data_IF_058773584621
#
_entry.id   IF_058773584621
#
_cell.length_a   1.000
_cell.length_b   1.000
_cell.length_c   1.000
_cell.angle_alpha   90.00
_cell.angle_beta   90.00
_cell.angle_gamma   90.00
#
_symmetry.space_group_name_H-M   'P 1'
#
loop_
_entity.id
_entity.type
_entity.pdbx_description
1 polymer ?
#
# COMPACT_ATOMS: atom_id res chain seq x y z
N UNK A 1 14.19 4.75 -22.95
CA UNK A 1 14.64 3.43 -22.30
C UNK A 1 15.42 2.62 -22.55
N UNK A 2 16.18 2.75 -23.50
CA UNK A 2 17.33 1.76 -23.74
C UNK A 2 18.12 1.80 -22.97
N UNK A 3 18.66 2.97 -22.17
CA UNK A 3 19.46 2.83 -20.86
C UNK A 3 19.26 1.61 -19.90
N UNK A 4 17.94 1.77 -20.00
CA UNK A 4 17.26 1.02 -18.15
C UNK A 4 17.18 -0.44 -18.84
N UNK A 5 17.16 -0.51 -20.15
CA UNK A 5 16.76 -2.11 -20.56
C UNK A 5 18.65 -2.57 -20.73
N UNK A 6 19.54 -1.57 -21.51
CA UNK A 6 20.54 -2.23 -21.69
C UNK A 6 21.57 -2.28 -19.94
N UNK A 7 21.22 -1.91 -19.35
CA UNK A 7 21.73 -1.82 -17.73
C UNK A 7 21.50 -3.07 -17.08
N UNK A 8 20.02 -3.84 -17.71
CA UNK A 8 19.61 -5.14 -16.93
C UNK A 8 19.69 -5.69 -15.42
N UNK A 9 19.02 -4.66 -15.09
CA UNK A 9 18.75 -4.43 -13.71
C UNK A 9 17.71 -6.18 -13.19
N UNK A 10 18.23 -6.79 -11.97
CA UNK A 10 17.42 -7.29 -11.55
C UNK A 10 15.97 -7.30 -10.81
N UNK A 11 15.71 -5.99 -10.38
CA UNK A 11 14.51 -5.49 -9.62
C UNK A 11 14.52 -4.09 -9.58
N UNK A 12 13.06 -4.04 -9.41
CA UNK A 12 12.78 -2.29 -9.09
C UNK A 12 11.97 -2.04 -7.76
N UNK A 13 12.34 -1.17 -7.11
CA UNK A 13 11.72 -0.47 -6.00
C UNK A 13 11.46 0.89 -6.13
N UNK A 14 10.25 1.12 -5.57
CA UNK A 14 9.73 2.43 -5.56
C UNK A 14 8.24 2.32 -4.92
N UNK A 15 8.55 3.41 -4.25
CA UNK A 15 6.63 4.06 -3.64
C UNK A 15 5.56 3.95 -4.42
N UNK A 16 4.34 3.04 -5.09
CA UNK A 16 3.85 2.83 -5.95
C UNK A 16 2.34 3.76 -5.61
N UNK A 17 2.26 4.50 -4.96
CA UNK A 17 1.10 5.99 -5.03
C UNK A 17 1.15 6.69 -6.29
N UNK A 18 2.04 6.96 -6.66
CA UNK A 18 2.09 7.47 -7.95
C UNK A 18 2.86 6.48 -9.00
N UNK A 19 1.67 6.01 -10.03
CA UNK A 19 1.30 4.37 -10.76
C UNK A 19 3.08 4.36 -11.71
N UNK A 20 3.92 5.73 -11.98
CA UNK A 20 4.44 5.80 -13.10
C UNK A 20 5.68 4.68 -12.69
N UNK A 21 6.11 4.45 -11.86
CA UNK A 21 7.05 3.46 -11.22
C UNK A 21 6.30 1.98 -12.09
N UNK A 22 4.93 1.47 -10.97
CA UNK A 22 4.52 0.28 -11.64
C UNK A 22 4.46 -0.04 -13.06
N UNK A 23 4.49 1.25 -13.81
CA UNK A 23 4.26 1.03 -15.29
C UNK A 23 5.18 0.91 -16.00
N UNK A 24 6.16 1.29 -15.31
CA UNK A 24 7.76 1.26 -16.41
C UNK A 24 8.38 -0.34 -15.83
N UNK A 25 7.77 -0.97 -14.47
CA UNK A 25 8.40 -2.26 -13.89
C UNK A 25 7.65 -3.43 -15.09
N UNK A 26 6.21 -2.88 -15.21
CA UNK A 26 5.62 -3.76 -16.05
C UNK A 26 6.11 -3.72 -17.82
N UNK A 27 6.28 -2.68 -18.32
CA UNK A 27 7.84 -2.33 -19.25
C UNK A 27 8.38 -3.18 -19.38
N UNK A 28 9.46 -3.28 -18.40
CA UNK A 28 10.58 -4.11 -18.74
C UNK A 28 10.66 -5.23 -17.93
N UNK A 29 9.48 -5.72 -17.78
CA UNK A 29 9.01 -7.03 -17.31
C UNK A 29 9.75 -7.10 -15.95
N UNK A 30 10.66 -6.35 -14.84
CA UNK A 30 11.33 -6.61 -13.65
C UNK A 30 9.50 -6.81 -12.46
N UNK A 31 10.60 -7.69 -11.69
CA UNK A 31 10.06 -8.06 -10.31
C UNK A 31 10.22 -6.74 -9.44
N UNK A 32 8.53 -6.14 -9.13
CA UNK A 32 8.73 -5.10 -8.26
C UNK A 32 8.63 -5.66 -6.93
N UNK A 33 8.88 -4.16 -6.14
CA UNK A 33 9.24 -4.05 -4.45
C UNK A 33 8.27 -3.02 -4.36
N UNK A 34 7.56 -2.76 -3.18
CA UNK A 34 6.74 -1.72 -3.30
C UNK A 34 6.88 -1.14 -1.89
N UNK A 35 7.70 -0.03 -1.70
CA UNK A 35 8.07 0.34 -0.62
C UNK A 35 7.21 1.85 -0.54
N UNK A 36 5.99 1.29 0.61
CA UNK A 36 4.95 2.30 0.79
C UNK A 36 4.52 2.09 2.24
N UNK A 37 3.35 2.95 2.39
CA UNK A 37 2.61 3.44 4.00
C UNK A 37 1.12 2.82 3.58
N UNK A 38 0.43 2.58 2.13
CA UNK A 38 -0.39 1.60 2.16
C UNK A 38 -1.40 2.75 0.61
N UNK A 39 -1.52 2.42 0.10
CA UNK A 39 -2.48 3.11 -0.99
C UNK A 39 -4.26 3.52 -0.85
N UNK A 40 -4.24 4.57 -2.06
CA UNK A 40 -6.14 5.38 -1.47
C UNK A 40 -6.76 4.58 -1.85
N UNK A 41 -8.02 4.12 -0.79
CA UNK A 41 -9.30 3.17 -1.31
C UNK A 41 -8.73 2.02 -0.66
N UNK A 42 -7.54 1.20 0.09
CA UNK A 42 -7.15 0.37 0.13
C UNK A 42 -6.69 -1.20 -1.15
N UNK A 43 -6.16 0.05 -1.82
CA UNK A 43 -5.84 -0.83 -3.12
C UNK A 43 -5.19 -1.31 -3.00
N UNK A 44 -4.27 -1.72 -1.83
CA UNK A 44 -3.13 -2.43 -2.08
C UNK A 44 -3.54 -3.79 -0.96
N UNK A 45 -4.44 -4.11 -0.61
CA UNK A 45 -5.31 -5.05 -0.01
C UNK A 45 -6.16 -5.75 -1.06
N UNK A 46 -6.61 -4.59 -1.65
CA UNK A 46 -7.60 -5.47 -2.83
C UNK A 46 -6.49 -6.08 -4.04
N UNK A 47 -5.57 -5.43 -4.19
CA UNK A 47 -4.74 -5.98 -5.34
C UNK A 47 -3.70 -7.15 -4.48
N UNK A 48 -3.80 -7.15 -3.30
CA UNK A 48 -3.09 -8.63 -2.96
C UNK A 48 -3.99 -9.59 -2.18
N UNK A 49 -5.56 -9.23 -2.92
CA UNK A 49 -7.20 -10.04 -2.56
C UNK A 49 -6.83 -10.46 -1.13
N UNK A 50 -6.07 -9.29 0.15
CA UNK A 50 -6.62 -9.32 1.51
C UNK A 50 -8.19 -8.73 1.69
N UNK A 51 -8.73 -9.91 2.53
CA UNK A 51 -9.92 -9.31 2.62
C UNK A 51 -9.89 -8.55 3.95
N UNK A 52 -10.62 -7.06 3.97
CA UNK A 52 -10.87 -6.28 4.59
C UNK A 52 -12.05 -5.31 4.83
N UNK A 53 -13.25 -6.39 5.86
CA UNK A 53 -14.23 -5.99 6.11
C UNK A 53 -14.44 -5.04 6.48
N UNK A 54 -15.51 -3.73 6.10
CA UNK A 54 -16.05 -2.95 6.78
C UNK A 54 -17.01 -3.00 8.54
N UNK A 55 -17.09 -4.28 8.49
CA UNK A 55 -17.48 -4.30 9.85
C UNK A 55 -16.67 -4.02 11.19
N UNK A 56 -15.61 -4.45 11.05
CA UNK A 56 -14.25 -4.20 12.26
C UNK A 56 -13.18 -3.37 11.65
N UNK A 57 -13.24 -3.34 10.23
CA UNK A 57 -11.51 -2.78 9.83
C UNK A 57 -12.24 -1.22 9.33
N UNK A 58 -12.30 -0.23 10.43
CA UNK A 58 -12.41 1.27 10.16
C UNK A 58 -11.86 1.36 8.21
N UNK A 59 -12.74 3.11 8.04
CA UNK A 59 -12.09 3.54 6.96
C UNK A 59 -11.03 3.88 7.52
N UNK A 60 -9.77 4.95 6.73
CA UNK A 60 -9.39 6.08 6.87
C UNK A 60 -10.21 7.11 7.05
N UNK A 61 -10.00 8.44 7.67
CA UNK A 61 -10.88 9.53 7.94
C UNK A 61 -12.05 9.48 8.78
N UNK A 62 -12.52 8.10 8.83
CA UNK A 62 -13.84 7.98 9.78
C UNK A 62 -13.70 8.17 11.10
N UNK A 63 -12.51 8.13 11.91
CA UNK A 63 -12.61 8.38 13.60
C UNK A 63 -13.45 7.29 14.02
N UNK A 64 -13.44 5.89 13.49
CA UNK A 64 -13.86 4.84 13.88
C UNK A 64 -12.36 4.29 14.32
N UNK A 65 -12.94 3.45 15.59
CA UNK A 65 -12.21 1.86 16.18
C UNK A 65 -12.31 1.10 15.55
N UNK A 66 -11.80 -0.28 15.89
CA UNK A 66 -12.25 -1.37 15.65
C UNK A 66 -13.47 -1.95 16.11
N UNK A 67 -13.90 -1.35 17.60
CA UNK A 67 -14.99 -1.23 18.08
C UNK A 67 -16.17 -0.47 17.76
N UNK A 68 -16.87 -0.66 16.70
CA UNK A 68 -17.93 0.07 16.02
C UNK A 68 -19.31 -0.38 16.39
N UNK A 69 -20.21 0.49 17.37
CA UNK A 69 -21.56 0.62 16.97
C UNK A 69 -21.98 0.43 15.51
N UNK A 70 -23.82 -0.23 15.38
CA UNK A 70 -24.39 -0.57 13.79
C UNK A 70 -24.00 0.76 13.41
N UNK A 71 -24.83 1.59 13.86
CA UNK A 71 -24.48 3.07 13.27
C UNK A 71 -23.03 3.06 12.72
N UNK A 72 -22.15 2.90 13.54
CA UNK A 72 -20.49 3.30 12.76
C UNK A 72 -20.45 2.34 12.26
N UNK A 73 -20.47 1.28 11.45
CA UNK A 73 -20.54 -0.04 10.87
C UNK A 73 -21.05 0.70 9.35
N UNK A 74 -22.21 1.00 9.54
CA UNK A 74 -23.31 1.39 8.82
C UNK A 74 -22.42 2.61 7.92
N UNK A 75 -21.96 3.99 8.26
CA UNK A 75 -21.13 4.90 7.98
C UNK A 75 -19.86 4.18 7.53
N UNK A 76 -18.92 3.27 7.95
CA UNK A 76 -18.24 3.05 7.29
C UNK A 76 -17.98 1.79 6.32
N UNK A 77 -19.23 1.17 5.55
CA UNK A 77 -19.62 0.82 4.51
C UNK A 77 -20.00 1.99 3.67
N UNK A 78 -20.74 2.79 4.28
CA UNK A 78 -21.39 4.09 2.76
C UNK A 78 -19.68 4.59 2.37
N UNK A 79 -18.56 5.00 3.34
CA UNK A 79 -17.47 5.81 3.23
C UNK A 79 -16.84 4.61 1.92
N UNK A 80 -16.91 3.46 2.55
CA UNK A 80 -15.60 2.57 1.96
C UNK A 80 -16.41 2.01 0.00
N UNK A 81 -18.07 2.39 0.01
CA UNK A 81 -18.48 1.62 -1.14
C UNK A 81 -18.15 3.15 -2.05
N UNK A 82 -18.63 4.74 -1.51
CA UNK A 82 -18.13 5.83 -1.73
C UNK A 82 -16.39 6.00 -2.43
N UNK A 83 -15.69 5.19 -1.30
CA UNK A 83 -13.98 5.43 -2.04
C UNK A 83 -13.87 4.81 -3.76
N UNK A 84 -14.71 3.81 -4.02
CA UNK A 84 -14.56 3.44 -5.20
C UNK A 84 -14.37 4.11 -6.40
N UNK A 85 -15.15 4.89 -6.14
CA UNK A 85 -15.52 6.24 -7.38
C UNK A 85 -14.67 7.32 -6.99
N UNK A 86 -14.19 7.71 -6.19
CA UNK A 86 -12.89 8.71 -5.85
C UNK A 86 -11.44 8.34 -6.40
N UNK A 87 -11.52 6.49 -5.78
CA UNK A 87 -10.03 5.93 -6.46
C UNK A 87 -10.07 6.35 -7.91
N UNK A 88 -11.41 6.03 -8.31
CA UNK A 88 -11.21 5.44 -10.14
C UNK A 88 -10.94 7.09 -11.00
N UNK A 89 -11.50 7.85 -10.07
CA UNK A 89 -11.49 9.35 -10.50
C UNK A 89 -9.56 9.60 -10.51
N UNK A 90 -9.55 9.33 -9.08
CA UNK A 90 -8.19 9.97 -8.28
C UNK A 90 -6.93 9.34 -9.83
N UNK A 91 -7.01 8.19 -10.02
CA UNK A 91 -5.99 7.40 -11.31
C UNK A 91 -6.56 6.97 -12.48
N UNK A 92 -7.71 8.06 -13.13
CA UNK A 92 -8.18 7.89 -14.40
C UNK A 92 -6.85 8.11 -15.24
N UNK A 93 -6.57 9.58 -15.22
CA UNK A 93 -5.08 9.81 -15.62
C UNK A 93 -4.10 8.70 -15.88
N UNK A 94 -3.88 7.85 -14.94
CA UNK A 94 -3.03 7.41 -15.51
C UNK A 94 -2.96 5.76 -15.76
N UNK A 95 -4.47 5.39 -15.54
CA UNK A 95 -4.82 4.57 -16.44
C UNK A 95 -5.01 4.59 -17.90
N UNK A 96 -5.20 5.88 -18.35
CA UNK A 96 -5.16 6.03 -19.62
C UNK A 96 -3.81 6.38 -20.26
N UNK A 97 -2.88 6.92 -19.42
CA UNK A 97 -1.52 7.19 -19.64
C UNK A 97 -0.51 5.25 -19.92
N UNK A 98 -1.21 4.70 -18.73
CA UNK A 98 -0.26 2.83 -18.64
C UNK A 98 -1.33 2.58 -19.45
N UNK A 99 -2.34 2.98 -20.21
CA UNK A 99 -2.88 1.61 -21.45
C UNK A 99 -2.39 2.38 -22.93
N UNK A 100 -1.92 3.68 -22.94
CA UNK A 100 -1.22 4.14 -23.97
C UNK A 100 0.26 3.92 -24.00
N UNK A 101 0.85 3.93 -22.83
CA UNK A 101 2.53 3.28 -22.87
C UNK A 101 3.02 2.11 -22.94
N UNK A 102 1.26 1.08 -22.54
CA UNK A 102 2.28 -0.32 -22.40
C UNK A 102 1.31 -0.95 -23.48
N UNK A 103 -0.04 -0.18 -24.99
CA UNK A 103 -0.09 -0.49 -25.41
C UNK A 103 -1.32 -1.58 -25.76
N UNK A 104 -1.79 -1.45 -24.44
CA UNK A 104 -2.88 -2.65 -23.80
C UNK A 104 -3.92 -2.32 -23.07
N UNK A 105 -5.08 -2.23 -22.83
CA UNK A 105 -5.95 -2.11 -22.04
C UNK A 105 -5.43 -2.82 -20.42
N UNK A 106 -5.08 -1.59 -19.39
CA UNK A 106 -4.56 -2.07 -18.08
C UNK A 106 -5.37 -1.58 -17.50
N UNK A 107 -5.79 -2.16 -15.95
CA UNK A 107 -6.55 -1.65 -14.80
C UNK A 107 -4.99 -1.16 -14.14
N UNK A 108 -5.82 -0.18 -12.92
CA UNK A 108 -4.72 0.19 -11.71
C UNK A 108 -4.43 -1.01 -10.66
N UNK A 109 -6.00 -2.06 -10.45
CA UNK A 109 -5.73 -2.99 -9.58
C UNK A 109 -4.61 -4.18 -10.48
N UNK A 110 -4.82 -4.16 -11.29
CA UNK A 110 -4.19 -5.40 -12.22
C UNK A 110 -2.69 -5.05 -12.09
N UNK A 111 -2.10 -3.26 -12.34
CA UNK A 111 -0.67 -2.99 -12.05
C UNK A 111 -0.17 -2.90 -10.77
N UNK A 112 -1.09 -3.20 -9.75
CA UNK A 112 -0.85 -3.10 -8.50
C UNK A 112 -0.37 -4.54 -7.88
N UNK A 113 -1.85 -5.70 -8.22
CA UNK A 113 -1.27 -6.89 -7.81
C UNK A 113 0.02 -7.74 -8.68
N UNK A 114 0.84 -7.12 -9.90
CA UNK A 114 2.26 -7.43 -9.90
C UNK A 114 3.30 -7.28 -9.14
N UNK A 115 2.93 -6.47 -8.06
CA UNK A 115 4.05 -6.36 -6.95
C UNK A 115 4.54 -7.76 -6.54
N UNK A 116 6.12 -7.94 -6.67
CA UNK A 116 6.53 -9.09 -5.85
C UNK A 116 6.51 -9.08 -4.40
N UNK A 117 7.14 -8.06 -3.73
CA UNK A 117 6.91 -7.97 -2.55
C UNK A 117 6.16 -6.64 -2.18
N UNK A 118 5.26 -6.35 -0.98
CA UNK A 118 5.19 -5.40 -0.42
C UNK A 118 5.79 -4.83 1.14
N UNK A 119 6.59 -3.74 0.86
CA UNK A 119 7.21 -3.66 2.16
C UNK A 119 6.49 -2.16 3.04
N UNK A 120 5.86 -3.06 3.80
CA UNK A 120 4.87 -1.91 4.31
C UNK A 120 5.97 -1.03 5.61
N UNK A 121 5.62 0.46 5.45
CA UNK A 121 6.36 1.69 6.40
C UNK A 121 6.21 1.96 7.22
N UNK A 122 5.24 0.63 8.30
CA UNK A 122 5.27 0.92 9.27
C UNK A 122 4.90 -0.48 10.12
N UNK A 123 4.16 -0.54 11.63
CA UNK A 123 4.50 -1.93 12.16
C UNK A 123 2.97 -2.44 12.71
N UNK A 124 2.80 -3.85 12.78
CA UNK A 124 1.66 -4.23 12.95
C UNK A 124 0.78 -3.85 13.56
N UNK A 125 1.30 -3.22 14.90
CA UNK A 125 1.12 -2.15 16.40
C UNK A 125 0.15 -1.04 15.52
N UNK A 126 0.40 -0.96 14.24
CA UNK A 126 -0.47 0.48 14.21
C UNK A 126 -1.56 0.14 13.82
N UNK A 127 -1.62 -1.23 13.01
CA UNK A 127 -2.64 -1.26 12.02
C UNK A 127 -3.86 -2.13 12.59
N UNK A 128 -4.85 -1.89 12.49
CA UNK A 128 -6.27 -2.94 12.55
C UNK A 128 -6.13 -4.38 12.37
N UNK A 129 -6.58 -5.06 13.05
CA UNK A 129 -6.42 -6.34 12.75
C UNK A 129 -6.98 -6.89 11.66
N UNK A 130 -6.07 -7.58 10.58
CA UNK A 130 -6.61 -8.42 9.62
C UNK A 130 -5.82 -9.72 8.51
N UNK A 131 -6.13 -9.97 7.75
CA UNK A 131 -5.08 -11.43 7.18
C UNK A 131 -4.08 -10.08 5.96
N UNK A 132 -2.99 -10.37 6.01
CA UNK A 132 -1.91 -10.68 5.09
C UNK A 132 -1.58 -11.08 4.15
N UNK A 133 -1.19 -11.06 3.16
CA UNK A 133 -0.36 -12.12 2.11
C UNK A 133 1.45 -12.13 2.71
N UNK A 134 1.87 -13.24 2.10
CA UNK A 134 3.11 -13.86 2.63
C UNK A 134 4.32 -12.89 2.14
N UNK A 135 3.73 -12.06 1.19
CA UNK A 135 4.92 -11.51 -0.33
C UNK A 135 4.46 -9.58 0.74
N UNK A 136 3.90 -9.40 2.00
CA UNK A 136 3.40 -7.74 2.76
C UNK A 136 4.61 -8.36 3.97
N UNK A 137 5.51 -7.80 4.10
CA UNK A 137 6.61 -7.42 5.20
C UNK A 137 6.48 -5.89 5.64
N UNK A 138 5.85 -6.18 7.07
CA UNK A 138 6.14 -4.75 8.30
C UNK A 138 7.64 -4.47 7.93
N UNK A 139 7.54 -3.23 7.82
CA UNK A 139 9.82 -2.43 8.04
C UNK A 139 8.92 -1.35 9.01
N UNK A 140 8.55 -1.46 9.99
CA UNK A 140 8.40 -0.50 11.20
C UNK A 140 9.62 0.06 11.56
N UNK A 141 10.08 0.98 12.15
CA UNK A 141 11.39 1.67 13.03
C UNK A 141 12.89 1.48 11.90
N UNK A 142 12.24 1.39 10.54
CA UNK A 142 13.54 1.96 9.88
C UNK A 142 13.87 3.81 10.24
N UNK A 143 13.57 4.50 10.72
CA UNK A 143 14.00 5.55 10.90
C UNK A 143 14.43 6.10 12.18
N UNK A 144 14.96 5.15 13.23
CA UNK A 144 15.04 4.72 14.43
C UNK A 144 16.59 4.60 14.36
N UNK A 145 17.05 5.43 15.32
CA UNK A 145 18.60 5.42 15.76
C UNK A 145 19.28 3.88 15.27
N UNK A 146 20.46 3.43 15.14
CA UNK A 146 20.94 2.23 16.19
C UNK A 146 20.90 2.24 17.57
N UNK A 147 20.44 1.34 18.07
CA UNK A 147 19.88 1.15 19.89
C UNK A 147 21.48 1.55 20.75
N UNK A 148 21.59 2.16 21.11
CA UNK A 148 22.34 2.25 22.37
C UNK A 148 22.13 1.89 23.63
N UNK A 149 23.07 1.06 23.80
CA UNK A 149 22.59 0.22 25.44
C UNK A 149 21.69 0.97 26.60
N UNK A 150 20.87 0.48 26.79
CA UNK A 150 20.01 1.71 28.09
C UNK A 150 20.84 1.37 29.03
N UNK A 151 21.24 2.28 29.66
CA UNK A 151 21.77 2.37 30.96
C UNK A 151 21.13 1.85 31.70
N UNK A 152 21.73 1.22 32.84
CA UNK A 152 20.88 -0.08 33.45
C UNK A 152 20.36 0.98 35.23
N UNK A 153 20.69 2.14 35.15
CA UNK A 153 19.84 3.02 36.35
C UNK A 153 19.11 3.68 35.37
N UNK A 154 17.77 3.39 36.09
CA UNK A 154 16.34 3.81 35.84
C UNK A 154 16.72 5.46 36.85
N UNK A 155 17.47 6.70 36.78
CA UNK A 155 17.24 7.42 37.00
C UNK A 155 15.64 8.20 37.04
N UNK A 156 15.08 8.10 38.27
CA UNK A 156 13.79 8.21 38.44
C UNK A 156 14.03 9.90 38.40
N UNK A 157 13.76 10.77 37.67
CA UNK A 157 13.40 12.09 37.72
C UNK A 157 12.03 12.33 38.56
N UNK A 158 12.46 13.58 39.85
CA UNK A 158 11.21 13.80 40.88
C UNK A 158 10.93 14.63 39.96
#
# INVERSE_FOLDING_TARGET
>A
MKYLQDSKFDAIMMDPVLPCGPIVAEHLSLPSVYFMRGLPCSLDYKATQCPSPFSYVPKTFTYSSDRMTFAERVKNFLIGASEHVFCDLFYLNYKKLASEFLHREVTMLQLFSQASVYLMRYDFVFEYPRPIMPNMVYVGGINCKQKQPLSEVCHGSR
#
